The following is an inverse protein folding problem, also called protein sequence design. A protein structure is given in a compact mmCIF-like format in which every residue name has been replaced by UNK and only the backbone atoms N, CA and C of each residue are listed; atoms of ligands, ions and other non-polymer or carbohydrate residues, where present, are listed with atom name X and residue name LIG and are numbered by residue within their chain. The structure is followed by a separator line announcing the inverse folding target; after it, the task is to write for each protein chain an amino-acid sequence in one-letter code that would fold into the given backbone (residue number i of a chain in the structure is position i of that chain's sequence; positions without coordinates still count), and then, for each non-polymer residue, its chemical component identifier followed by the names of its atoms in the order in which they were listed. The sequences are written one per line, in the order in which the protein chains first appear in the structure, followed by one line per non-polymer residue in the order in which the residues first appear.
data_IF_523960417272
#
_entry.id   IF_523960417272
#
_cell.length_a   1.000
_cell.length_b   1.000
_cell.length_c   1.000
_cell.angle_alpha   90.00
_cell.angle_beta   90.00
_cell.angle_gamma   90.00
#
_symmetry.space_group_name_H-M   'P 1'
#
loop_
_entity.id
_entity.type
_entity.pdbx_description
1 polymer ?
#
# COMPACT_ATOMS: atom_id res chain seq x y z
N UNK A 1 8.99 41.05 -15.06
CA UNK A 1 9.86 39.46 -14.69
C UNK A 1 8.69 38.62 -14.50
N UNK A 2 8.70 37.73 -15.27
CA UNK A 2 7.59 36.35 -15.12
C UNK A 2 8.40 35.50 -14.13
N UNK A 3 8.23 35.30 -12.62
CA UNK A 3 8.48 34.16 -11.93
C UNK A 3 8.08 32.90 -12.29
N UNK A 4 9.55 32.16 -13.06
CA UNK A 4 9.02 30.81 -13.17
C UNK A 4 8.87 30.47 -12.00
N UNK A 5 7.08 29.88 -11.62
CA UNK A 5 6.97 28.60 -10.93
C UNK A 5 7.18 27.72 -10.79
N UNK A 6 7.92 27.41 -9.91
CA UNK A 6 8.88 26.12 -10.07
C UNK A 6 8.03 25.16 -9.72
N UNK A 7 8.02 24.25 -10.47
CA UNK A 7 7.15 23.21 -10.61
C UNK A 7 7.08 21.78 -9.29
N UNK A 8 5.80 22.39 -8.24
CA UNK A 8 5.61 22.21 -6.95
C UNK A 8 4.37 20.74 -7.05
N UNK A 9 5.22 19.64 -6.52
CA UNK A 9 4.45 18.78 -5.97
C UNK A 9 2.80 19.31 -5.60
N UNK A 10 2.66 20.52 -4.91
CA UNK A 10 1.50 20.98 -5.02
C UNK A 10 0.13 21.30 -5.75
N UNK A 11 1.43 21.76 -7.10
CA UNK A 11 0.43 22.89 -7.96
C UNK A 11 0.21 21.70 -8.81
N UNK A 12 0.88 20.46 -9.20
CA UNK A 12 0.21 19.46 -9.89
C UNK A 12 -0.79 18.35 -9.01
N UNK A 13 -0.64 18.27 -7.59
CA UNK A 13 -2.11 18.15 -7.01
C UNK A 13 -2.89 19.08 -7.34
N UNK A 14 -2.99 20.45 -7.12
CA UNK A 14 -4.25 21.03 -7.66
C UNK A 14 -4.53 21.07 -8.82
N UNK A 15 -3.60 21.19 -9.88
CA UNK A 15 -4.52 20.42 -11.63
C UNK A 15 -5.11 19.33 -11.24
N UNK A 16 -4.80 18.16 -10.27
CA UNK A 16 -5.34 16.92 -10.78
C UNK A 16 -6.51 16.73 -9.97
N UNK A 17 -6.95 17.18 -8.40
CA UNK A 17 -8.27 17.90 -8.19
C UNK A 17 -9.45 18.70 -8.64
N UNK A 18 -8.55 19.75 -9.44
CA UNK A 18 -9.45 20.72 -10.03
C UNK A 18 -10.11 20.02 -10.86
N UNK A 19 -10.53 18.94 -11.74
CA UNK A 19 -11.24 18.55 -12.76
C UNK A 19 -12.84 17.98 -12.59
N UNK A 20 -13.53 17.80 -11.33
CA UNK A 20 -14.56 17.50 -11.13
C UNK A 20 -15.40 17.32 -9.70
N UNK A 21 -16.39 17.44 -9.58
CA UNK A 21 -17.69 17.15 -8.30
C UNK A 21 -16.77 17.05 -6.62
N UNK A 22 -15.77 17.64 -6.78
CA UNK A 22 -16.38 17.99 -4.73
C UNK A 22 -17.51 19.04 -4.55
N UNK A 23 -18.96 18.81 -4.97
CA UNK A 23 -20.38 19.51 -5.26
C UNK A 23 -20.91 19.52 -4.12
N UNK A 24 -20.70 18.89 -2.80
CA UNK A 24 -21.01 18.71 -1.39
C UNK A 24 -19.77 19.63 -0.81
N UNK A 25 -19.94 21.03 0.21
CA UNK A 25 -18.73 21.35 0.34
C UNK A 25 -19.12 20.48 2.09
N UNK A 26 -18.37 20.07 2.40
CA UNK A 26 -18.25 20.30 4.01
C UNK A 26 -18.13 21.31 4.93
N UNK A 27 -18.67 21.55 5.55
CA UNK A 27 -18.41 22.67 6.61
C UNK A 27 -16.97 22.53 7.41
N UNK A 28 -16.44 23.85 7.48
CA UNK A 28 -15.16 23.88 7.53
C UNK A 28 -14.23 22.59 9.14
N UNK A 29 -13.27 22.33 8.67
CA UNK A 29 -12.72 21.68 10.48
C UNK A 29 -13.30 22.47 11.41
N UNK A 30 -13.73 21.45 12.14
CA UNK A 30 -14.34 22.37 13.74
C UNK A 30 -13.22 22.80 14.51
N UNK A 31 -11.60 22.49 14.12
CA UNK A 31 -10.10 22.85 15.18
C UNK A 31 -9.48 23.83 14.17
N UNK A 32 -9.76 23.65 12.57
CA UNK A 32 -8.51 24.96 12.22
C UNK A 32 -9.79 26.00 11.38
N UNK A 33 -10.85 25.76 10.94
CA UNK A 33 -11.52 26.44 10.60
C UNK A 33 -11.01 26.22 8.97
N UNK A 34 -10.47 25.75 8.41
CA UNK A 34 -9.98 25.58 6.43
C UNK A 34 -11.40 24.88 6.35
N UNK A 35 -11.61 25.23 5.35
CA UNK A 35 -12.67 24.77 4.26
C UNK A 35 -12.38 23.28 3.28
N UNK A 36 -12.85 22.43 3.12
CA UNK A 36 -12.43 21.74 2.25
C UNK A 36 -11.69 21.98 0.35
N UNK A 37 -12.80 23.37 0.51
CA UNK A 37 -12.30 23.75 -0.92
C UNK A 37 -10.81 25.03 -0.62
N UNK A 38 -10.58 24.99 0.14
CA UNK A 38 -9.22 25.62 0.27
C UNK A 38 -8.10 24.67 0.90
N UNK A 39 -8.42 23.43 1.66
CA UNK A 39 -7.73 22.56 1.46
C UNK A 39 -6.94 22.21 0.24
N UNK A 40 -8.37 21.53 -0.87
CA UNK A 40 -8.18 21.29 -2.19
C UNK A 40 -7.07 22.42 -2.90
N UNK A 41 -7.24 23.29 -3.16
CA UNK A 41 -6.47 24.59 -3.40
C UNK A 41 -5.11 24.88 -2.86
N UNK A 42 -4.87 24.48 -2.09
CA UNK A 42 -3.72 24.49 -1.19
C UNK A 42 -3.07 23.24 -1.76
N UNK A 43 -3.38 22.25 -2.07
CA UNK A 43 -3.17 20.78 -1.88
C UNK A 43 -2.65 20.46 -0.95
N UNK A 44 -3.17 20.62 0.66
CA UNK A 44 -2.59 19.80 1.87
C UNK A 44 -3.88 20.40 2.79
N UNK A 45 -4.00 19.07 4.01
CA UNK A 45 -4.98 18.99 5.16
C UNK A 45 -4.47 20.33 6.38
N UNK A 46 -4.92 20.90 7.22
CA UNK A 46 -4.37 21.94 7.95
C UNK A 46 -4.18 21.39 9.24
N UNK A 47 -4.91 20.50 9.78
CA UNK A 47 -4.80 20.00 11.06
C UNK A 47 -4.73 18.11 10.76
N UNK A 48 -4.44 17.82 12.29
CA UNK A 48 -5.04 16.59 12.04
C UNK A 48 -6.45 15.71 12.34
N UNK A 49 -7.44 16.83 12.36
CA UNK A 49 -9.16 16.62 12.58
C UNK A 49 -9.29 16.53 11.84
N UNK A 50 -8.68 17.33 10.42
CA UNK A 50 -8.95 17.52 8.94
C UNK A 50 -8.91 16.36 8.41
N UNK A 51 -8.55 15.18 8.73
CA UNK A 51 -8.58 13.60 8.12
C UNK A 51 -10.10 13.52 8.19
N UNK A 52 -10.93 13.33 9.52
CA UNK A 52 -12.00 13.34 9.95
C UNK A 52 -13.04 13.98 9.49
N UNK A 53 -12.73 15.47 9.53
CA UNK A 53 -14.18 16.47 9.30
C UNK A 53 -13.90 16.20 7.36
N UNK A 54 -13.18 15.80 6.86
CA UNK A 54 -13.35 15.32 5.53
C UNK A 54 -13.21 13.74 5.33
N UNK A 55 -13.31 13.41 6.13
CA UNK A 55 -13.08 11.60 5.69
C UNK A 55 -13.78 11.12 4.57
N UNK A 56 -15.17 11.64 4.38
CA UNK A 56 -15.94 11.23 3.28
C UNK A 56 -14.88 11.43 2.01
N UNK A 57 -14.63 12.22 1.81
CA UNK A 57 -13.87 12.78 0.40
C UNK A 57 -12.47 12.63 0.55
N UNK A 58 -11.69 11.78 1.18
CA UNK A 58 -10.56 11.45 1.36
C UNK A 58 -10.46 10.51 0.75
N UNK A 59 -11.24 9.32 0.52
CA UNK A 59 -10.84 7.96 -0.75
C UNK A 59 -10.49 8.85 -2.35
N UNK A 60 -11.62 9.49 -2.79
CA UNK A 60 -11.70 10.44 -3.71
C UNK A 60 -10.60 11.41 -4.27
N UNK A 61 -9.97 11.54 -2.86
CA UNK A 61 -8.52 12.57 -2.64
C UNK A 61 -7.82 11.43 -3.46
N UNK A 62 -7.69 10.59 -2.84
CA UNK A 62 -6.57 9.61 -2.79
C UNK A 62 -6.50 8.84 -4.60
N UNK A 63 -7.61 8.53 -4.56
CA UNK A 63 -7.41 7.44 -6.15
C UNK A 63 -7.02 8.55 -6.98
N UNK A 64 -7.74 9.67 -6.99
CA UNK A 64 -6.94 11.01 -8.19
C UNK A 64 -5.29 11.38 -8.37
N UNK A 65 -5.00 11.09 -6.88
CA UNK A 65 -4.01 11.59 -6.84
C UNK A 65 -2.85 10.36 -7.34
N UNK A 66 -3.29 9.35 -6.62
CA UNK A 66 -2.40 7.94 -6.89
C UNK A 66 -3.12 6.97 -8.23
N UNK A 67 -3.79 7.44 -9.01
CA UNK A 67 -4.49 7.26 -10.48
C UNK A 67 -5.01 5.84 -10.33
N UNK A 68 -6.14 5.91 -9.39
CA UNK A 68 -6.75 4.70 -9.10
C UNK A 68 -5.85 3.54 -8.14
N UNK A 69 -4.76 3.94 -8.06
CA UNK A 69 -4.09 3.07 -6.69
C UNK A 69 -4.73 3.14 -5.71
N UNK A 70 -5.18 2.46 -4.83
CA UNK A 70 -6.19 2.90 -3.12
C UNK A 70 -5.61 1.38 -2.32
N UNK A 71 -4.37 1.03 -2.69
CA UNK A 71 -3.92 0.17 -2.22
C UNK A 71 -2.06 0.01 -2.47
N UNK A 72 -1.55 0.31 -1.46
CA UNK A 72 -0.04 0.34 -1.35
C UNK A 72 0.79 -1.18 -2.14
N UNK A 73 0.58 -1.38 -3.18
CA UNK A 73 1.17 -2.86 -3.68
C UNK A 73 2.63 -2.78 -3.40
N UNK A 74 3.51 -1.96 -3.17
CA UNK A 74 4.77 -2.30 -2.25
C UNK A 74 5.93 -1.17 -3.20
N UNK A 75 6.81 -0.49 -2.77
CA UNK A 75 8.10 -0.34 -2.47
C UNK A 75 9.36 -1.25 -2.26
N UNK A 76 9.89 -2.03 -2.25
CA UNK A 76 10.42 -2.86 -1.65
C UNK A 76 11.88 -2.36 -0.87
N UNK A 77 12.36 -2.13 0.12
CA UNK A 77 13.75 -2.36 0.22
C UNK A 77 14.62 -3.89 0.15
N UNK A 78 16.05 -3.44 -0.48
CA UNK A 78 16.87 -4.54 -0.99
C UNK A 78 16.87 -5.30 0.58
N UNK A 79 17.29 -4.71 1.26
CA UNK A 79 17.35 -5.93 2.96
C UNK A 79 16.61 -6.67 3.39
N UNK A 80 15.26 -6.64 2.41
CA UNK A 80 14.07 -7.44 2.61
C UNK A 80 13.66 -8.19 2.18
N UNK A 81 14.22 -8.20 0.46
CA UNK A 81 14.39 -8.84 -0.28
C UNK A 81 14.53 -10.16 -0.21
N UNK A 82 15.56 -11.06 0.68
CA UNK A 82 15.75 -12.36 1.14
C UNK A 82 14.63 -12.72 2.21
N UNK A 83 14.34 -12.45 2.87
CA UNK A 83 13.29 -12.47 4.07
C UNK A 83 12.02 -12.92 3.23
N UNK A 84 11.23 -11.79 2.68
CA UNK A 84 10.33 -12.30 1.75
C UNK A 84 10.49 -13.53 0.82
N UNK A 85 11.67 -13.26 0.21
CA UNK A 85 11.86 -14.84 -0.68
C UNK A 85 11.27 -16.21 -0.22
N UNK A 86 12.06 -16.38 0.79
CA UNK A 86 12.30 -17.30 1.86
C UNK A 86 10.70 -17.20 2.36
N UNK A 87 9.62 -16.67 2.61
CA UNK A 87 8.42 -16.40 3.54
C UNK A 87 7.55 -17.04 1.77
N UNK A 88 7.94 -16.29 1.18
CA UNK A 88 7.39 -16.83 -0.43
C UNK A 88 7.33 -18.76 -0.65
N UNK A 89 8.48 -18.51 -0.80
CA UNK A 89 9.15 -20.46 -0.78
C UNK A 89 8.29 -21.05 0.28
N UNK A 90 7.87 -20.72 1.48
CA UNK A 90 7.85 -21.42 2.43
C UNK A 90 6.18 -21.53 2.17
N UNK A 91 5.56 -20.34 1.92
CA UNK A 91 4.00 -20.85 1.44
C UNK A 91 3.72 -21.51 0.26
N UNK A 92 4.75 -21.29 -0.28
CA UNK A 92 4.61 -22.34 -2.01
C UNK A 92 4.63 -23.54 -1.54
N UNK A 93 5.64 -24.09 -0.63
CA UNK A 93 5.84 -25.16 -0.27
C UNK A 93 4.50 -25.68 1.27
N UNK A 94 4.60 -24.84 1.81
CA UNK A 94 2.83 -25.63 2.57
C UNK A 94 1.87 -25.78 1.75
N UNK A 95 1.70 -24.82 0.35
CA UNK A 95 0.28 -25.76 -0.07
C UNK A 95 0.61 -26.61 -1.21
N UNK A 96 2.11 -27.15 -1.74
CA UNK A 96 2.59 -28.50 -2.15
C UNK A 96 2.49 -29.52 -0.97
N UNK A 97 2.23 -29.18 0.24
CA UNK A 97 2.37 -30.31 1.06
C UNK A 97 0.68 -30.43 1.66
N UNK A 98 -0.02 -29.82 1.48
CA UNK A 98 -1.79 -29.65 1.55
C UNK A 98 -2.04 -30.40 0.40
N UNK A 99 -1.63 -30.48 -0.38
CA UNK A 99 -1.91 -31.18 -1.78
C UNK A 99 -1.47 -32.16 -2.16
N UNK A 100 -0.26 -32.94 -1.63
CA UNK A 100 0.37 -34.06 -1.38
C UNK A 100 -0.29 -34.85 -0.40
N UNK A 101 -0.25 -34.12 0.85
CA UNK A 101 -2.15 -34.84 1.77
C UNK A 101 -3.34 -35.38 1.44
N UNK A 102 -3.49 -34.59 0.00
CA UNK A 102 -5.10 -34.81 -0.14
C UNK A 102 -4.84 -35.88 -1.08
N UNK A 103 -4.19 -35.85 -1.44
CA UNK A 103 -3.54 -37.06 -3.03
C UNK A 103 -3.11 -38.19 -2.37
N UNK A 104 -3.26 -38.47 -0.70
CA UNK A 104 -2.38 -39.41 -0.03
C UNK A 104 -1.16 -39.59 -0.64
N UNK A 105 0.28 -38.63 -1.31
CA UNK A 105 1.11 -39.10 -1.14
C UNK A 105 2.39 -38.43 -0.11
N UNK A 106 2.04 -39.63 1.09
CA UNK A 106 2.83 -39.29 2.35
C UNK A 106 4.43 -39.46 2.14
N UNK A 107 4.85 -39.97 1.16
CA UNK A 107 6.27 -39.57 0.94
C UNK A 107 6.76 -38.69 0.58
N UNK A 108 6.36 -38.35 -0.31
CA UNK A 108 6.88 -36.68 -0.54
C UNK A 108 6.11 -35.71 0.22
N UNK A 109 4.96 -35.95 1.00
CA UNK A 109 5.10 -35.55 2.17
C UNK A 109 5.14 -34.93 2.99
N UNK A 110 6.21 -36.26 3.57
CA UNK A 110 7.19 -36.18 4.74
C UNK A 110 8.60 -35.43 4.21
N UNK A 111 8.99 -35.45 2.78
CA UNK A 111 9.93 -34.46 2.16
C UNK A 111 9.82 -33.02 2.18
N UNK A 112 8.89 -32.62 1.90
CA UNK A 112 7.96 -31.07 1.80
C UNK A 112 8.18 -30.68 2.88
N UNK A 113 7.68 -31.25 3.61
CA UNK A 113 7.69 -31.49 5.76
C UNK A 113 8.90 -30.61 6.26
N UNK A 114 9.78 -31.84 5.78
CA UNK A 114 11.26 -31.38 6.30
C UNK A 114 11.90 -30.44 5.23
N UNK A 115 11.60 -29.91 4.44
CA UNK A 115 12.20 -28.99 3.87
C UNK A 115 12.01 -27.73 4.38
N UNK A 116 10.19 -27.84 4.24
CA UNK A 116 9.97 -26.63 5.27
C UNK A 116 9.89 -26.07 6.51
N UNK A 117 10.53 -27.30 7.60
CA UNK A 117 11.14 -26.97 8.70
C UNK A 117 12.66 -26.59 8.83
N UNK A 118 13.41 -27.24 8.13
CA UNK A 118 14.90 -26.59 7.51
C UNK A 118 14.59 -25.25 7.23
N UNK A 119 14.31 -24.83 6.37
CA UNK A 119 14.19 -23.37 5.68
C UNK A 119 13.50 -22.47 6.93
N UNK A 120 12.64 -22.74 7.75
CA UNK A 120 11.95 -21.92 8.80
C UNK A 120 13.08 -21.96 10.07
N UNK A 121 14.09 -22.85 10.14
CA UNK A 121 15.50 -22.73 11.32
C UNK A 121 16.82 -22.34 10.53
N UNK A 122 15.78 -21.65 9.50
CA UNK A 122 17.37 -21.24 8.45
C UNK A 122 18.40 -21.87 8.04
N UNK A 123 17.89 -23.00 7.77
CA UNK A 123 19.20 -24.13 7.20
C UNK A 123 18.96 -24.35 5.57
N UNK A 124 19.61 -24.93 5.41
CA UNK A 124 19.34 -24.92 3.94
C UNK A 124 19.46 -26.36 3.24
N UNK A 125 18.53 -26.75 2.45
CA UNK A 125 18.04 -28.21 2.40
C UNK A 125 18.63 -28.64 1.35
N UNK A 126 19.49 -28.29 0.67
CA UNK A 126 20.74 -28.77 -0.38
C UNK A 126 22.04 -29.19 -0.14
N UNK A 127 22.17 -29.19 1.53
CA UNK A 127 23.63 -29.79 2.04
C UNK A 127 23.72 -31.37 2.15
N UNK A 128 24.25 -32.15 0.84
CA UNK A 128 24.76 -33.13 0.16
C UNK A 128 25.73 -33.09 -0.09
#
# INVERSE_FOLDING_TARGET
MAYEEEFSMNQLLKHLLNSGEFQTHPDKCPNCGLSLREALHIGKFGCSECYKAFSQYVPQVIERVQAGNLEHIGQQPFKSQEKIALKKRIEALEEKLQQLVEVQNFEEAVNVRDEIKVLKEGGDPHVE
#
